data_IF_450519251407
#
_entry.id   IF_450519251407
#
_cell.length_a   1.000
_cell.length_b   1.000
_cell.length_c   1.000
_cell.angle_alpha   90.00
_cell.angle_beta   90.00
_cell.angle_gamma   90.00
#
_symmetry.space_group_name_H-M   'P 1'
#
loop_
_entity.id
_entity.type
_entity.pdbx_description
1 polymer ?
#
# COMPACT_ATOMS: atom_id res chain seq x y z
N UNK A 1 -22.24 -20.04 28.67
CA UNK A 1 -21.47 -20.73 27.91
C UNK A 1 -22.16 -21.03 26.64
N UNK A 2 -22.85 -20.20 25.56
CA UNK A 2 -23.44 -19.78 24.65
C UNK A 2 -22.79 -18.97 23.35
N UNK A 3 -22.30 -19.88 22.02
CA UNK A 3 -22.04 -19.18 21.14
C UNK A 3 -22.80 -18.01 20.24
N UNK A 4 -22.80 -16.78 20.94
CA UNK A 4 -23.46 -15.63 20.30
C UNK A 4 -22.69 -15.37 19.19
N UNK A 5 -22.60 -16.14 17.82
CA UNK A 5 -22.32 -15.37 17.02
C UNK A 5 -23.33 -13.91 16.08
N UNK A 6 -23.18 -13.05 16.43
CA UNK A 6 -23.40 -12.21 15.99
C UNK A 6 -23.49 -12.05 14.62
N UNK A 7 -24.32 -12.42 13.70
CA UNK A 7 -25.08 -12.38 12.17
C UNK A 7 -24.78 -11.08 11.51
N UNK A 8 -23.77 -10.80 11.28
CA UNK A 8 -23.70 -9.63 10.40
C UNK A 8 -24.58 -9.43 9.61
N UNK A 9 -25.47 -8.46 9.67
CA UNK A 9 -26.72 -7.85 8.72
C UNK A 9 -26.48 -8.44 7.47
N UNK A 10 -27.02 -9.08 6.78
CA UNK A 10 -27.01 -9.35 5.37
C UNK A 10 -26.58 -7.67 4.03
N UNK A 11 -27.68 -7.06 5.01
CA UNK A 11 -28.40 -5.80 4.11
C UNK A 11 -27.37 -5.20 3.96
N UNK A 12 -26.08 -4.81 4.92
CA UNK A 12 -24.97 -3.35 4.75
C UNK A 12 -24.28 -4.38 4.04
N UNK A 13 -24.00 -5.27 3.61
CA UNK A 13 -22.62 -6.01 2.49
C UNK A 13 -23.25 -5.60 0.91
N UNK A 14 -24.87 -5.89 1.15
CA UNK A 14 -25.85 -5.23 -0.22
C UNK A 14 -25.63 -4.09 -1.05
N UNK A 15 -25.65 -2.96 0.09
CA UNK A 15 -25.40 -1.53 -0.41
C UNK A 15 -24.13 -1.20 -0.36
N UNK A 16 -23.04 -1.75 -0.62
CA UNK A 16 -21.37 -1.97 -1.73
C UNK A 16 -22.05 -1.98 -2.69
N UNK A 17 -22.85 -1.28 -3.72
CA UNK A 17 -23.39 -1.51 -5.16
C UNK A 17 -22.10 -1.06 -5.73
N UNK A 18 -22.36 -0.90 -7.74
CA UNK A 18 -21.26 -1.27 -8.15
C UNK A 18 -20.53 -0.34 -8.77
N UNK A 19 -19.89 0.54 -8.07
CA UNK A 19 -18.88 1.32 -8.50
C UNK A 19 -17.62 1.68 -8.57
N UNK A 20 -17.13 0.15 -7.25
CA UNK A 20 -15.73 0.26 -7.10
C UNK A 20 -15.42 -1.27 -8.09
N UNK A 21 -16.03 -1.90 -8.33
CA UNK A 21 -15.94 -2.52 -9.56
C UNK A 21 -15.03 -1.89 -10.95
N UNK A 22 -15.31 -0.79 -11.06
CA UNK A 22 -14.47 -0.25 -12.64
C UNK A 22 -13.11 -0.18 -11.91
N UNK A 23 -12.79 -0.10 -11.01
CA UNK A 23 -10.89 0.19 -10.96
C UNK A 23 -10.24 -0.70 -10.47
N UNK A 24 -10.95 -2.03 -11.10
CA UNK A 24 -10.15 -3.27 -11.03
C UNK A 24 -9.00 -3.21 -12.18
N UNK A 25 -8.31 -2.40 -12.39
CA UNK A 25 -7.73 -2.75 -14.00
C UNK A 25 -6.51 -2.02 -13.89
N UNK A 26 -5.96 -2.02 -12.60
CA UNK A 26 -3.98 -2.10 -12.69
C UNK A 26 -3.96 -3.33 -11.31
N UNK A 27 -4.19 -3.96 -11.50
CA UNK A 27 -2.96 -5.28 -11.43
C UNK A 27 -2.11 -5.04 -12.08
N UNK A 28 -1.05 -4.75 -11.15
CA UNK A 28 0.72 -5.02 -11.84
C UNK A 28 0.54 -6.25 -12.50
N UNK A 29 0.81 -7.05 -13.55
CA UNK A 29 0.37 -7.75 -14.03
C UNK A 29 1.15 -8.92 -13.84
N UNK A 30 0.69 -10.26 -13.48
CA UNK A 30 2.18 -11.14 -12.97
C UNK A 30 3.32 -11.45 -13.60
N UNK A 31 3.07 -10.85 -15.17
CA UNK A 31 4.09 -11.26 -15.93
C UNK A 31 5.13 -10.75 -15.97
N UNK A 32 5.19 -9.38 -15.49
CA UNK A 32 6.09 -8.04 -15.14
C UNK A 32 6.79 -8.83 -14.02
N UNK A 33 6.37 -9.35 -13.16
CA UNK A 33 7.11 -9.59 -11.61
C UNK A 33 8.04 -11.10 -12.10
N UNK A 34 7.41 -11.95 -12.73
CA UNK A 34 7.62 -13.14 -13.43
C UNK A 34 8.86 -12.88 -14.29
N UNK A 35 8.74 -11.77 -14.97
CA UNK A 35 10.20 -11.52 -16.10
C UNK A 35 11.02 -10.88 -15.30
N UNK A 36 10.72 -9.68 -14.26
CA UNK A 36 11.35 -9.56 -13.43
C UNK A 36 12.71 -10.54 -12.42
N UNK A 37 12.20 -11.79 -12.21
CA UNK A 37 13.05 -12.94 -11.29
C UNK A 37 13.52 -13.42 -12.67
N UNK A 38 13.17 -13.60 -14.06
CA UNK A 38 13.67 -14.48 -14.73
C UNK A 38 14.77 -13.92 -15.21
N UNK A 39 14.73 -11.93 -15.27
CA UNK A 39 15.60 -11.49 -15.55
C UNK A 39 16.77 -11.09 -14.87
N UNK A 40 16.77 -11.42 -13.76
CA UNK A 40 17.59 -10.56 -12.61
C UNK A 40 18.24 -12.49 -12.12
N UNK A 41 17.73 -13.60 -11.88
CA UNK A 41 18.57 -14.75 -11.54
C UNK A 41 18.78 -15.65 -12.50
N UNK A 42 17.83 -15.22 -13.74
CA UNK A 42 18.56 -15.75 -15.11
C UNK A 42 19.17 -15.17 -16.02
N UNK A 43 19.30 -13.88 -16.12
CA UNK A 43 20.22 -12.91 -17.21
C UNK A 43 21.49 -12.54 -16.96
N UNK A 44 21.49 -12.41 -15.49
CA UNK A 44 22.68 -12.53 -14.69
C UNK A 44 24.18 -13.42 -15.18
N UNK A 45 23.98 -14.75 -14.41
CA UNK A 45 24.75 -15.87 -14.26
C UNK A 45 25.03 -16.10 -16.01
N UNK A 46 23.66 -16.20 -16.80
CA UNK A 46 23.51 -15.69 -18.59
C UNK A 46 24.80 -14.91 -18.79
N UNK A 47 24.87 -13.49 -18.58
CA UNK A 47 25.46 -12.30 -19.02
C UNK A 47 27.06 -13.36 -18.12
N UNK A 48 27.12 -13.38 -17.38
CA UNK A 48 28.21 -13.60 -16.83
C UNK A 48 29.00 -14.02 -17.28
N UNK A 49 28.51 -15.59 -17.68
CA UNK A 49 28.73 -17.12 -18.49
C UNK A 49 29.02 -16.85 -20.17
N UNK A 50 28.64 -15.26 -20.48
CA UNK A 50 29.38 -14.93 -22.11
C UNK A 50 29.96 -14.08 -22.33
N UNK A 51 30.49 -13.21 -20.83
CA UNK A 51 31.60 -12.46 -20.54
C UNK A 51 32.66 -13.32 -20.07
N UNK A 52 32.70 -14.12 -19.89
CA UNK A 52 33.76 -15.06 -19.46
C UNK A 52 34.22 -15.76 -20.60
N UNK A 53 33.57 -17.10 -21.26
CA UNK A 53 33.27 -16.81 -22.52
C UNK A 53 34.14 -16.03 -23.69
N UNK A 54 33.91 -15.02 -23.57
CA UNK A 54 34.40 -14.00 -24.53
C UNK A 54 35.43 -13.82 -24.40
N UNK A 55 36.00 -13.52 -22.86
CA UNK A 55 37.21 -13.23 -22.37
C UNK A 55 38.19 -14.43 -23.04
N UNK A 56 38.14 -15.51 -22.40
CA UNK A 56 39.01 -16.69 -23.28
C UNK A 56 38.87 -16.99 -24.29
N UNK A 57 37.63 -16.74 -25.09
CA UNK A 57 37.93 -16.42 -26.62
C UNK A 57 38.47 -15.07 -27.22
N UNK A 58 39.20 -14.13 -26.76
CA UNK A 58 39.68 -12.59 -26.94
C UNK A 58 41.41 -13.45 -26.72
N UNK A 59 41.71 -13.90 -25.49
CA UNK A 59 42.77 -14.21 -25.23
C UNK A 59 43.83 -15.31 -26.54
N UNK A 60 42.55 -15.95 -26.83
CA UNK A 60 43.64 -16.85 -27.72
C UNK A 60 43.43 -16.69 -29.17
N UNK A 61 42.63 -16.04 -29.62
CA UNK A 61 42.71 -15.48 -31.16
C UNK A 61 43.62 -14.45 -31.69
N UNK A 62 44.80 -13.45 -30.83
CA UNK A 62 45.54 -12.56 -31.51
C UNK A 62 45.00 -11.82 -32.51
N UNK A 63 46.20 -10.54 -32.78
CA UNK A 63 46.02 -9.85 -33.51
C UNK A 63 45.12 -8.64 -33.74
N UNK A 64 44.91 -7.64 -34.87
CA UNK A 64 43.85 -6.61 -34.82
C UNK A 64 42.55 -6.53 -34.53
N UNK A 65 42.25 -7.91 -34.81
CA UNK A 65 40.94 -8.51 -34.17
C UNK A 65 40.40 -7.89 -32.66
N UNK A 66 41.56 -8.09 -31.86
CA UNK A 66 41.14 -7.85 -30.54
C UNK A 66 40.98 -6.71 -30.12
N UNK A 67 41.22 -5.69 -31.19
CA UNK A 67 40.89 -4.11 -30.60
C UNK A 67 39.52 -3.90 -30.66
N UNK A 68 38.79 -3.86 -32.18
CA UNK A 68 37.31 -4.21 -32.59
C UNK A 68 36.74 -4.80 -31.43
N UNK A 69 37.18 -6.13 -31.18
CA UNK A 69 36.02 -7.00 -30.20
C UNK A 69 36.28 -6.05 -28.87
N UNK A 70 37.13 -5.92 -28.39
CA UNK A 70 37.44 -4.80 -26.98
C UNK A 70 36.36 -3.91 -27.10
N UNK A 71 36.72 -3.06 -28.05
CA UNK A 71 35.60 -2.00 -28.24
C UNK A 71 33.83 -2.01 -28.32
N UNK A 72 33.94 -3.29 -28.97
CA UNK A 72 32.18 -3.60 -28.97
C UNK A 72 31.82 -4.00 -27.64
N UNK A 73 32.89 -5.06 -26.62
CA UNK A 73 32.59 -5.87 -25.10
C UNK A 73 32.01 -4.12 -24.13
N UNK A 74 33.18 -3.74 -24.67
CA UNK A 74 33.20 -2.44 -23.64
C UNK A 74 31.92 -1.44 -23.76
N UNK A 75 31.35 -1.56 -25.02
CA UNK A 75 30.17 -1.11 -25.28
C UNK A 75 29.00 -1.46 -24.88
N UNK A 76 28.84 -2.82 -24.75
CA UNK A 76 28.01 -3.86 -24.13
C UNK A 76 27.74 -3.32 -22.50
N UNK A 77 29.14 -3.89 -22.19
CA UNK A 77 28.77 -3.50 -20.61
C UNK A 77 28.76 -2.31 -20.34
N UNK A 78 28.84 -1.19 -21.33
CA UNK A 78 28.24 -0.16 -20.91
C UNK A 78 26.73 0.13 -21.07
N UNK A 79 26.19 -0.32 -21.62
CA UNK A 79 24.81 -0.31 -21.69
C UNK A 79 23.92 -1.15 -20.33
N UNK A 80 24.74 -2.26 -20.03
CA UNK A 80 24.50 -3.15 -19.33
C UNK A 80 24.43 -2.55 -17.77
N UNK A 81 25.64 -1.39 -17.34
CA UNK A 81 25.62 -0.74 -16.76
C UNK A 81 25.16 0.33 -16.50
N UNK A 82 24.25 1.35 -17.60
CA UNK A 82 23.15 2.37 -17.79
C UNK A 82 21.86 1.38 -17.35
N UNK A 83 21.68 0.22 -18.13
CA UNK A 83 20.55 -0.53 -17.28
C UNK A 83 20.29 -0.52 -16.20
N UNK A 84 21.23 -1.31 -15.71
CA UNK A 84 21.85 -1.28 -14.08
C UNK A 84 21.01 -0.15 -13.39
N UNK A 85 21.71 0.85 -13.93
CA UNK A 85 22.14 2.12 -13.16
C UNK A 85 20.76 2.58 -12.89
N UNK A 86 20.05 2.76 -13.82
CA UNK A 86 18.53 3.10 -14.28
C UNK A 86 17.82 2.24 -12.94
N UNK A 87 17.93 0.73 -13.59
CA UNK A 87 17.01 0.25 -12.51
C UNK A 87 17.43 0.22 -11.17
N UNK A 88 18.69 0.40 -10.51
CA UNK A 88 18.78 1.03 -9.26
C UNK A 88 18.21 2.08 -8.45
N UNK A 89 18.16 2.92 -9.80
CA UNK A 89 17.55 4.29 -9.64
C UNK A 89 16.25 4.47 -9.08
N UNK A 90 15.97 3.52 -10.29
CA UNK A 90 13.87 3.16 -10.08
C UNK A 90 13.70 3.13 -8.71
N UNK A 91 12.34 4.46 -8.56
CA UNK A 91 12.51 4.24 -6.93
C UNK A 91 11.55 2.93 -6.43
N UNK A 92 12.32 2.13 -5.56
CA UNK A 92 11.30 1.08 -5.10
C UNK A 92 10.23 0.94 -5.47
N UNK A 93 10.56 0.07 -6.40
CA UNK A 93 8.85 -0.89 -6.69
C UNK A 93 8.13 -1.25 -6.11
N UNK A 94 8.56 -1.64 -4.93
CA UNK A 94 7.33 -1.76 -3.64
C UNK A 94 6.22 -0.90 -3.51
N UNK A 95 6.19 0.81 -3.85
CA UNK A 95 5.59 1.55 -3.94
C UNK A 95 4.59 1.27 -4.96
N UNK A 96 5.00 0.74 -6.26
CA UNK A 96 3.88 0.96 -7.50
C UNK A 96 3.08 -0.43 -7.51
N UNK A 97 3.44 -1.58 -6.66
CA UNK A 97 3.03 -2.72 -6.53
C UNK A 97 1.87 -2.48 -5.86
N UNK A 98 1.63 -1.83 -4.81
CA UNK A 98 0.25 -2.06 -3.30
C UNK A 98 -0.99 -1.20 -4.47
N UNK A 99 -1.48 -2.25 -4.80
CA UNK A 99 -3.04 -1.68 -4.65
C UNK A 99 -3.84 -1.01 -3.82
N UNK A 100 -5.00 -0.22 -4.78
CA UNK A 100 -5.47 0.89 -3.71
C UNK A 100 -6.27 0.01 -2.41
N UNK A 101 -6.87 -0.72 -2.98
CA UNK A 101 -7.10 -1.98 -1.53
C UNK A 101 -6.42 -2.54 -0.46
N UNK A 102 -4.77 -2.99 -1.04
CA UNK A 102 -3.70 -2.85 -0.27
C UNK A 102 -3.35 -1.53 0.22
N UNK A 103 -3.75 -0.90 0.25
CA UNK A 103 -3.64 0.50 0.73
C UNK A 103 -4.54 1.07 2.03
N UNK A 104 -5.72 0.80 1.28
CA UNK A 104 -6.23 0.98 2.52
C UNK A 104 -6.63 -0.22 3.90
N UNK A 105 -6.28 -1.44 3.35
CA UNK A 105 -5.62 -2.16 4.24
C UNK A 105 -4.62 -2.08 5.17
N UNK A 106 -4.05 -1.84 4.84
CA UNK A 106 -2.82 -1.50 5.53
C UNK A 106 -2.76 -0.44 6.28
N UNK A 107 -3.14 0.92 5.86
CA UNK A 107 -3.96 1.81 6.97
C UNK A 107 -4.54 1.46 8.05
N UNK A 108 -5.97 0.25 7.71
CA UNK A 108 -6.88 -0.10 8.87
C UNK A 108 -6.05 -0.71 9.73
N UNK A 109 -5.10 -1.69 9.11
CA UNK A 109 -3.68 -2.47 10.26
C UNK A 109 -3.03 -1.43 10.93
N UNK A 110 -2.76 -0.40 10.76
CA UNK A 110 -1.80 0.83 11.38
C UNK A 110 -2.71 0.99 12.78
N UNK A 111 -4.12 1.19 12.18
CA UNK A 111 -5.26 2.15 13.23
C UNK A 111 -5.56 0.86 14.03
N UNK A 112 -5.65 -0.41 14.20
CA UNK A 112 -6.32 -1.36 14.58
C UNK A 112 -4.87 -1.59 15.65
N UNK A 113 -3.77 -1.91 15.10
CA UNK A 113 -2.60 -2.41 15.93
C UNK A 113 -2.03 -1.27 16.17
N UNK A 114 -2.16 -0.02 16.23
CA UNK A 114 -1.38 0.97 16.53
C UNK A 114 0.08 1.33 16.98
N UNK A 115 0.80 0.43 15.92
CA UNK A 115 2.48 0.28 16.68
C UNK A 115 3.09 1.61 16.74
N UNK A 116 3.34 1.75 17.88
CA UNK A 116 4.00 2.61 18.21
C UNK A 116 5.88 2.50 17.18
N UNK A 117 6.65 3.94 17.64
CA UNK A 117 7.92 3.89 16.77
C UNK A 117 8.54 2.61 17.28
N UNK A 118 8.19 1.33 17.66
CA UNK A 118 9.16 -0.01 17.94
C UNK A 118 9.10 -0.79 16.77
N UNK A 119 9.90 -1.54 16.37
CA UNK A 119 9.97 -1.94 14.89
C UNK A 119 8.85 -3.41 15.33
N UNK A 120 9.22 -4.04 16.77
CA UNK A 120 8.35 -5.04 17.33
C UNK A 120 6.66 -5.16 17.27
N UNK A 121 6.33 -3.89 17.36
CA UNK A 121 4.95 -3.60 16.53
C UNK A 121 4.62 -3.51 15.07
N UNK A 122 5.31 -2.85 14.53
CA UNK A 122 5.83 -2.88 12.66
C UNK A 122 5.49 -4.42 12.31
N UNK A 123 6.39 -5.24 13.40
CA UNK A 123 6.07 -6.62 12.32
C UNK A 123 4.95 -7.85 12.67
N UNK A 124 4.84 -7.24 13.60
CA UNK A 124 2.37 -7.35 13.49
C UNK A 124 2.36 -7.25 12.59
N UNK A 125 1.79 -5.99 11.81
CA UNK A 125 1.08 -5.02 10.98
C UNK A 125 2.13 -5.92 9.35
N UNK A 126 3.54 -6.28 9.21
CA UNK A 126 3.60 -7.01 8.17
C UNK A 126 3.42 -8.29 8.49
N UNK A 127 3.06 -9.11 9.48
CA UNK A 127 2.40 -10.40 9.37
C UNK A 127 0.45 -10.29 8.53
N UNK A 128 0.39 -9.13 9.26
CA UNK A 128 -1.12 -9.21 9.10
C UNK A 128 -0.98 -8.82 7.55
N UNK A 129 -0.35 -7.89 6.77
CA UNK A 129 -0.50 -7.22 5.43
C UNK A 129 0.35 -8.47 4.77
N UNK A 130 0.88 -9.19 4.85
CA UNK A 130 1.75 -10.49 4.03
C UNK A 130 0.79 -11.55 4.16
N UNK A 131 -0.53 -11.52 4.91
CA UNK A 131 -1.34 -12.57 5.25
C UNK A 131 -2.16 -12.47 4.08
N UNK A 132 -2.89 -11.25 3.99
CA UNK A 132 -3.61 -10.11 3.48
C UNK A 132 -3.43 -10.46 1.48
N UNK A 133 -2.07 -10.06 1.80
CA UNK A 133 -1.81 -10.15 0.15
C UNK A 133 -1.17 -11.72 -0.33
N UNK A 134 -1.01 -12.44 0.29
CA UNK A 134 -1.20 -14.19 0.30
C UNK A 134 -2.44 -14.96 -0.69
N UNK A 135 -3.43 -14.25 0.44
CA UNK A 135 -5.05 -14.21 0.38
C UNK A 135 -5.49 -13.80 -1.24
N UNK A 136 -5.05 -12.52 -1.09
CA UNK A 136 -5.33 -11.89 -2.52
C UNK A 136 -4.78 -12.64 -4.02
N UNK A 137 -3.87 -13.63 -3.52
CA UNK A 137 -2.73 -13.71 -5.02
C UNK A 137 -1.43 -12.83 -5.20
N UNK A 138 -1.44 -12.03 -4.31
CA UNK A 138 -0.17 -10.69 -4.53
C UNK A 138 0.64 -11.20 -4.77
N UNK A 139 2.06 -11.34 -4.89
CA UNK A 139 3.32 -12.08 -4.61
C UNK A 139 4.20 -11.02 -3.79
N UNK A 140 3.78 -9.87 -3.51
CA UNK A 140 4.07 -8.66 -2.37
C UNK A 140 4.38 -9.05 -1.28
N UNK A 141 5.54 -8.90 -0.70
CA UNK A 141 5.77 -9.43 0.82
C UNK A 141 6.79 -8.59 1.58
N UNK A 142 6.07 -8.54 2.51
CA UNK A 142 7.46 -7.00 3.70
C UNK A 142 8.13 -8.93 4.10
N UNK A 143 9.09 -8.59 4.35
CA UNK A 143 10.68 -8.79 5.01
C UNK A 143 10.14 -8.52 6.52
N UNK A 144 10.06 -7.52 6.62
CA UNK A 144 10.48 -7.25 8.75
C UNK A 144 9.60 -5.83 8.83
N UNK A 145 9.24 -5.02 9.49
CA UNK A 145 8.54 -4.06 10.16
C UNK A 145 9.26 -3.17 9.77
N UNK A 146 10.42 -3.02 9.74
CA UNK A 146 11.27 -1.86 9.06
C UNK A 146 10.74 -1.51 7.46
N UNK A 147 10.61 -2.35 6.48
CA UNK A 147 9.83 -2.39 5.48
C UNK A 147 8.15 -1.94 5.68
N UNK A 148 7.38 -2.03 6.35
CA UNK A 148 6.40 -1.17 6.61
C UNK A 148 6.56 -0.21 7.28
N UNK A 149 7.24 0.47 7.90
CA UNK A 149 7.70 1.74 8.91
C UNK A 149 8.14 2.86 7.48
N UNK A 150 8.96 1.97 6.98
CA UNK A 150 9.54 2.67 5.51
C UNK A 150 8.28 3.25 4.95
N UNK A 151 7.56 2.35 4.42
CA UNK A 151 6.40 2.33 3.71
C UNK A 151 5.52 3.58 3.74
N UNK A 152 5.14 3.22 5.05
CA UNK A 152 4.52 4.15 6.28
C UNK A 152 4.84 5.59 5.96
N UNK A 153 6.07 5.89 6.11
CA UNK A 153 6.93 6.94 6.47
C UNK A 153 6.93 8.18 4.83
N UNK A 154 6.70 6.84 3.88
CA UNK A 154 7.02 7.63 2.46
C UNK A 154 6.25 7.99 1.97
N UNK A 155 4.78 7.13 2.13
CA UNK A 155 3.46 7.74 1.76
C UNK A 155 3.07 8.95 2.47
N UNK A 156 3.24 9.09 4.08
CA UNK A 156 3.05 10.05 4.74
C UNK A 156 3.57 11.43 4.52
N UNK A 157 5.11 11.38 4.06
CA UNK A 157 5.87 12.50 3.37
C UNK A 157 4.96 13.01 2.08
N UNK A 158 4.45 11.94 1.29
CA UNK A 158 3.92 12.51 -0.31
C UNK A 158 2.69 12.65 0.19
N UNK A 159 1.85 12.55 1.23
CA UNK A 159 0.55 13.26 1.27
C UNK A 159 0.58 14.24 1.98
N UNK A 160 2.09 14.81 2.56
CA UNK A 160 2.23 16.15 3.31
C UNK A 160 2.90 16.80 2.16
N UNK A 161 3.37 16.08 1.29
CA UNK A 161 4.16 17.22 -0.32
C UNK A 161 2.45 17.35 -1.10
N UNK A 162 1.62 16.62 -1.39
CA UNK A 162 0.55 16.87 -2.13
C UNK A 162 -0.23 17.49 -1.13
N UNK A 163 -0.52 17.76 0.40
CA UNK A 163 -0.96 18.87 0.74
C UNK A 163 -0.45 20.43 0.56
N UNK A 164 0.83 20.12 0.78
CA UNK A 164 1.75 21.66 0.23
C UNK A 164 1.84 22.08 -0.83
N UNK A 165 1.60 21.11 -1.60
CA UNK A 165 1.50 21.62 -3.63
C UNK A 165 0.03 21.72 -4.08
N UNK A 166 -1.08 21.39 -2.93
CA UNK A 166 -2.38 21.59 -3.31
C UNK A 166 -2.34 23.49 -3.42
N UNK A 167 -2.66 23.71 -4.23
CA UNK A 167 -2.90 25.23 -3.55
C UNK A 167 -4.12 25.58 -3.48
N UNK A 168 -4.18 26.64 -2.15
CA UNK A 168 -5.36 26.88 -1.42
C UNK A 168 -6.37 26.84 -2.08
N UNK A 169 -7.46 25.78 -2.20
CA UNK A 169 -8.45 25.70 -2.47
C UNK A 169 -9.44 26.80 -2.79
N UNK A 170 -9.48 27.87 -3.37
CA UNK A 170 -10.78 29.05 -3.50
C UNK A 170 -11.29 28.69 -2.06
N UNK A 171 -11.45 29.90 -1.32
CA UNK A 171 -11.65 29.77 -0.12
C UNK A 171 -13.13 29.41 -0.17
N UNK A 172 -13.92 29.75 -0.94
CA UNK A 172 -15.46 29.55 -1.14
C UNK A 172 -15.75 27.84 -1.19
N UNK A 173 -14.88 26.62 -2.02
CA UNK A 173 -14.61 25.76 -1.74
C UNK A 173 -14.40 25.02 -0.93
N UNK A 174 -13.55 25.60 0.29
CA UNK A 174 -12.82 25.15 1.33
C UNK A 174 -14.24 25.41 2.06
N UNK A 175 -14.83 26.24 2.34
CA UNK A 175 -15.53 26.62 3.33
C UNK A 175 -16.77 25.70 3.04
N UNK A 176 -17.71 25.61 1.45
CA UNK A 176 -18.80 24.42 1.37
C UNK A 176 -17.61 23.09 1.85
N UNK A 177 -16.77 22.53 1.61
CA UNK A 177 -16.38 21.38 2.01
C UNK A 177 -16.87 21.14 3.91
N UNK A 178 -15.88 21.85 4.47
CA UNK A 178 -16.40 22.07 5.63
C UNK A 178 -17.88 22.20 6.25
N UNK A 179 -18.83 22.99 5.36
CA UNK A 179 -20.49 22.96 6.24
C UNK A 179 -21.20 21.89 5.97
N UNK A 180 -20.17 21.33 4.34
CA UNK A 180 -20.79 19.23 4.11
C UNK A 180 -20.61 18.79 5.08
N UNK A 181 -19.13 18.92 5.73
CA UNK A 181 -18.79 18.15 6.83
C UNK A 181 -19.27 17.67 7.96
N UNK A 182 -19.66 19.47 8.44
CA UNK A 182 -20.36 19.39 9.83
C UNK A 182 -21.62 18.71 9.85
N UNK A 183 -22.73 18.64 8.28
CA UNK A 183 -23.65 18.69 8.63
C UNK A 183 -23.66 16.69 8.47
N UNK A 184 -22.61 16.16 7.81
CA UNK A 184 -22.73 14.97 7.77
C UNK A 184 -22.51 14.58 9.43
N UNK A 185 -21.16 14.87 9.69
CA UNK A 185 -21.46 14.66 11.03
C UNK A 185 -22.76 14.73 11.73
N UNK A 186 -23.32 15.82 11.95
CA UNK A 186 -24.47 15.80 12.46
C UNK A 186 -25.65 15.25 11.85
N UNK A 187 -26.07 14.69 10.91
CA UNK A 187 -26.61 13.79 10.72
C UNK A 187 -26.35 12.29 10.71
N UNK A 188 -25.13 12.21 11.60
CA UNK A 188 -24.93 10.55 11.83
C UNK A 188 -24.84 10.59 13.44
N UNK A 189 -24.99 11.61 14.20
CA UNK A 189 -25.11 12.19 15.93
C UNK A 189 -26.64 11.99 15.96
N UNK A 190 -27.28 12.29 14.90
CA UNK A 190 -28.78 11.97 14.82
C UNK A 190 -29.13 11.13 14.89
N UNK A 191 -28.95 10.50 13.77
CA UNK A 191 -29.10 9.00 13.53
C UNK A 191 -28.91 8.02 14.61
N UNK A 192 -27.55 7.93 15.35
CA UNK A 192 -27.19 7.44 16.34
C UNK A 192 -27.81 7.50 17.74
N UNK A 193 -28.63 8.81 18.15
CA UNK A 193 -29.64 9.54 18.73
C UNK A 193 -30.57 8.64 18.82
N UNK A 194 -31.04 8.74 17.60
CA UNK A 194 -32.49 7.65 17.33
C UNK A 194 -32.52 6.60 17.49
N UNK A 195 -31.04 6.35 16.64
CA UNK A 195 -30.91 4.63 16.77
C UNK A 195 -31.22 4.30 18.53
N UNK A 196 -29.98 4.83 19.01
CA UNK A 196 -29.87 4.43 20.63
C UNK A 196 -31.82 4.51 21.57
N UNK A 197 -32.61 5.76 21.14
CA UNK A 197 -33.78 5.54 21.42
C UNK A 197 -34.11 4.99 21.16
N UNK A 198 -34.70 4.52 19.85
CA UNK A 198 -35.28 3.37 19.37
C UNK A 198 -35.03 1.91 19.64
N UNK A 199 -34.04 1.75 20.08
CA UNK A 199 -33.43 0.48 19.89
C UNK A 199 -33.68 0.26 21.55
N UNK A 200 -33.48 1.31 23.05
CA UNK A 200 -33.74 1.14 23.91
C UNK A 200 -34.04 2.30 24.85
N UNK A 201 -35.49 2.40 24.80
CA UNK A 201 -36.18 3.22 25.34
C UNK A 201 -36.07 3.72 26.70
N UNK A 202 -35.75 2.89 27.45
CA UNK A 202 -35.38 2.76 29.15
C UNK A 202 -34.11 3.47 29.41
N UNK A 203 -33.44 3.31 28.15
CA UNK A 203 -32.10 4.11 28.76
C UNK A 203 -32.02 5.93 28.05
N UNK A 204 -32.88 6.11 27.53
CA UNK A 204 -33.23 7.34 27.13
C UNK A 204 -33.75 8.18 27.38
N UNK A 205 -34.39 8.13 28.87
CA UNK A 205 -35.24 8.82 29.74
C UNK A 205 -34.14 9.49 30.81
N UNK A 206 -33.59 10.93 30.74
CA UNK A 206 -32.62 11.08 31.34
C UNK A 206 -33.06 10.69 33.04
N UNK A 207 -32.18 10.66 33.83
CA UNK A 207 -32.68 10.46 35.44
C UNK A 207 -32.55 11.79 35.69
N UNK A 208 -34.01 12.76 35.51
CA UNK A 208 -34.00 14.08 35.74
C UNK A 208 -34.87 14.44 36.97
N UNK A 209 -35.17 12.67 37.53
CA UNK A 209 -35.57 12.66 38.71
C UNK A 209 -34.96 13.40 40.09
N UNK A 210 -34.63 14.83 40.50
CA UNK A 210 -34.20 15.22 41.28
C UNK A 210 -35.28 14.85 42.89
N UNK A 211 -35.15 14.49 43.70
CA UNK A 211 -35.88 13.94 44.47
C UNK A 211 -36.34 15.37 45.34
N UNK A 212 -37.58 15.81 45.10
CA UNK A 212 -38.01 16.98 45.89
C UNK A 212 -38.31 16.27 47.39
N UNK A 213 -36.71 17.43 48.11
CA UNK A 213 -36.68 17.27 49.56
C UNK A 213 -37.61 18.16 49.70
N UNK A 214 -39.05 17.67 50.79
CA UNK A 214 -39.76 18.24 51.59
C UNK A 214 -38.99 18.28 52.73
N UNK A 215 -39.20 19.58 53.10
CA UNK A 215 -38.45 19.84 54.81
C UNK A 215 -39.54 20.53 55.28
#
# INVERSE_FOLDING_TARGET
MDKDTAAVDPLVAERAGPEISGLRRYATNPFTLGLWKILLNGFYPVYLVLNIAWFVYIVNTGGDGIIVATCFFDFFNFLFYIFLTVFIMTPSIDDFCITLDGKIEFYAQIIRCRPNNSLKSWDVVCVHMNTFFSENGTMFRFVNGYHCLRLYHHWRRQAEQNRANRQPVDSERSDYLEEVRETAAKIISESEKSYWKSRYPDLGVGSSSTPEQTV
#
